data_IF_071127521703
#
_entry.id   IF_071127521703
#
_cell.length_a   1.000
_cell.length_b   1.000
_cell.length_c   1.000
_cell.angle_alpha   90.00
_cell.angle_beta   90.00
_cell.angle_gamma   90.00
#
_symmetry.space_group_name_H-M   'P 1'
#
loop_
_entity.id
_entity.type
_entity.pdbx_description
1 polymer ?
#
# COMPACT_ATOMS: atom_id res chain seq x y z
N UNK A 1 6.73 22.90 8.91
CA UNK A 1 8.33 23.03 9.28
C UNK A 1 8.71 22.05 10.37
N UNK A 2 7.84 20.74 11.03
CA UNK A 2 8.21 19.38 11.83
C UNK A 2 8.71 18.86 10.52
N UNK A 3 7.54 18.40 9.61
CA UNK A 3 8.09 17.48 8.71
C UNK A 3 9.14 17.38 8.18
N UNK A 4 10.09 18.87 7.38
CA UNK A 4 10.74 19.01 7.00
C UNK A 4 12.10 18.64 7.93
N UNK A 5 12.45 19.10 9.17
CA UNK A 5 12.86 19.16 10.27
C UNK A 5 13.11 17.50 10.94
N UNK A 6 12.01 16.71 10.54
CA UNK A 6 12.46 15.27 10.56
C UNK A 6 13.02 14.51 9.60
N UNK A 7 12.63 14.83 8.28
CA UNK A 7 13.49 14.47 7.07
C UNK A 7 14.50 14.24 7.19
N UNK A 8 14.90 16.21 7.33
CA UNK A 8 16.14 16.12 7.45
C UNK A 8 16.79 15.67 8.75
N UNK A 9 16.51 15.18 10.34
CA UNK A 9 17.11 14.76 10.85
C UNK A 9 17.32 12.74 10.23
N UNK A 10 16.52 12.11 9.36
CA UNK A 10 16.26 11.13 9.41
C UNK A 10 17.77 11.17 7.68
N UNK A 11 17.90 12.00 7.01
CA UNK A 11 19.11 12.31 6.23
C UNK A 11 20.55 12.11 6.65
N UNK A 12 20.64 12.96 8.10
CA UNK A 12 21.42 13.17 8.36
C UNK A 12 22.14 11.83 9.18
N UNK A 13 21.22 10.90 9.68
CA UNK A 13 21.07 9.54 10.21
C UNK A 13 21.67 8.77 8.55
N UNK A 14 21.42 8.89 7.69
CA UNK A 14 21.39 8.22 6.45
C UNK A 14 21.15 7.88 5.51
N UNK A 15 19.57 7.53 5.99
CA UNK A 15 18.50 7.37 4.91
C UNK A 15 18.05 8.13 3.85
N UNK A 16 17.94 7.41 3.25
CA UNK A 16 17.73 8.60 1.55
C UNK A 16 18.80 8.99 1.01
N UNK A 17 19.88 8.59 1.91
CA UNK A 17 21.66 8.90 1.49
C UNK A 17 22.46 7.84 0.26
N UNK A 18 22.44 8.24 -0.95
CA UNK A 18 23.23 6.88 -1.54
C UNK A 18 24.51 6.23 -0.78
N UNK A 19 24.44 4.61 -1.06
CA UNK A 19 25.55 4.34 -0.38
C UNK A 19 25.29 3.51 0.97
N UNK A 20 24.12 4.24 1.79
CA UNK A 20 23.87 3.81 2.94
C UNK A 20 23.48 2.58 3.28
N UNK A 21 22.60 2.08 2.14
CA UNK A 21 21.36 1.35 2.47
C UNK A 21 20.56 1.10 3.00
N UNK A 22 20.00 2.62 3.57
CA UNK A 22 19.35 3.17 4.35
C UNK A 22 18.09 3.92 3.78
N UNK A 23 16.77 2.92 3.47
CA UNK A 23 15.79 3.52 2.33
C UNK A 23 15.04 4.45 3.21
N UNK A 24 14.82 5.98 2.99
CA UNK A 24 13.60 7.11 2.70
C UNK A 24 12.60 6.91 1.71
N UNK A 25 11.66 6.78 2.00
CA UNK A 25 10.64 6.49 0.65
C UNK A 25 9.50 7.55 1.64
N UNK A 26 8.88 8.37 0.22
CA UNK A 26 8.12 9.26 0.86
C UNK A 26 6.43 8.62 0.29
N UNK A 27 5.38 9.24 0.81
CA UNK A 27 3.87 8.85 -0.51
C UNK A 27 3.56 10.00 -0.26
N UNK A 28 2.50 10.46 -1.54
CA UNK A 28 2.01 10.80 -2.04
C UNK A 28 0.24 10.56 -1.75
N UNK A 29 -1.04 11.47 -1.37
CA UNK A 29 -1.79 11.00 -1.21
C UNK A 29 -2.37 12.32 -2.33
N UNK A 30 -3.54 12.26 -3.63
CA UNK A 30 -4.17 13.43 -4.12
C UNK A 30 -5.43 14.28 -2.72
N UNK A 31 -4.92 15.44 -3.02
CA UNK A 31 -5.70 16.39 -2.11
C UNK A 31 -7.60 16.24 -2.76
N UNK A 32 -8.20 15.34 -2.07
CA UNK A 32 -9.39 15.34 -2.16
C UNK A 32 -9.61 14.34 -3.29
N UNK A 33 -11.01 14.72 -4.25
CA UNK A 33 -11.37 13.33 -5.00
C UNK A 33 -11.08 13.57 -6.52
N UNK A 34 -9.80 12.69 -6.15
CA UNK A 34 -9.00 13.00 -7.49
C UNK A 34 -7.78 11.45 -8.02
N UNK A 35 -7.79 11.50 -8.90
CA UNK A 35 -6.60 10.39 -8.99
C UNK A 35 -5.39 10.88 -8.41
N UNK A 36 -4.47 10.41 -8.26
CA UNK A 36 -2.86 10.81 -8.09
C UNK A 36 -2.49 10.83 -9.81
N UNK A 37 -1.61 11.89 -10.03
CA UNK A 37 -0.87 12.25 -11.19
C UNK A 37 -0.05 10.59 -11.58
N UNK A 38 0.61 10.63 -13.20
CA UNK A 38 1.67 9.51 -12.76
C UNK A 38 3.06 9.87 -11.70
N UNK A 39 3.41 8.63 -11.75
CA UNK A 39 4.27 8.57 -9.91
C UNK A 39 5.64 8.96 -10.62
N UNK A 40 6.08 8.57 -11.91
CA UNK A 40 7.34 9.25 -12.38
C UNK A 40 7.37 10.44 -12.50
N UNK A 41 7.04 10.88 -12.84
CA UNK A 41 7.15 12.16 -13.29
C UNK A 41 6.53 13.63 -12.01
N UNK A 42 6.06 13.13 -11.18
CA UNK A 42 5.65 12.83 -9.52
C UNK A 42 6.91 13.15 -8.47
N UNK A 43 7.67 12.18 -9.05
CA UNK A 43 9.13 11.81 -8.15
C UNK A 43 9.91 12.59 -8.15
N UNK A 44 10.35 12.68 -9.82
CA UNK A 44 11.09 13.47 -10.28
C UNK A 44 11.13 14.95 -10.35
N UNK A 45 9.88 15.33 -9.66
CA UNK A 45 9.26 16.91 -9.03
C UNK A 45 9.83 17.47 -8.02
N UNK A 46 9.22 16.22 -7.27
CA UNK A 46 9.65 16.06 -5.70
C UNK A 46 10.74 16.08 -5.41
N UNK A 47 12.00 15.08 -5.91
CA UNK A 47 12.98 14.77 -5.78
C UNK A 47 13.90 16.46 -6.19
N UNK A 48 13.23 16.94 -7.43
CA UNK A 48 14.03 17.95 -7.22
C UNK A 48 13.92 19.25 -6.31
N UNK A 49 12.27 19.44 -6.21
CA UNK A 49 12.03 20.84 -4.93
C UNK A 49 12.23 20.85 -3.58
N UNK A 50 12.22 19.57 -2.93
CA UNK A 50 12.34 19.16 -1.77
C UNK A 50 13.72 18.84 -1.52
N UNK A 51 15.16 19.13 -2.68
CA UNK A 51 16.62 19.13 -2.49
C UNK A 51 17.00 20.80 -2.57
N UNK A 52 16.14 21.17 -3.52
CA UNK A 52 16.87 22.28 -4.12
C UNK A 52 16.34 23.35 -2.43
N UNK A 53 14.62 23.24 -2.32
CA UNK A 53 14.71 24.08 -1.42
C UNK A 53 15.00 24.18 0.18
N UNK A 54 15.09 22.91 0.61
CA UNK A 54 15.02 21.83 2.09
C UNK A 54 17.05 21.23 2.18
N UNK A 55 17.31 21.19 1.01
CA UNK A 55 18.38 20.20 1.16
C UNK A 55 18.04 18.14 1.31
N UNK A 56 16.50 18.20 1.11
CA UNK A 56 16.25 16.90 1.56
C UNK A 56 16.40 15.62 0.59
N UNK A 57 17.10 14.53 0.78
CA UNK A 57 16.90 13.62 -0.12
C UNK A 57 16.11 12.53 0.23
N UNK A 58 15.51 11.80 -0.74
CA UNK A 58 15.11 10.54 0.20
C UNK A 58 15.14 9.76 -1.59
N UNK A 59 14.66 8.33 -1.68
CA UNK A 59 14.83 7.68 -2.49
C UNK A 59 13.22 6.73 -3.50
N UNK A 60 12.00 7.15 -3.16
CA UNK A 60 10.87 6.81 -4.08
C UNK A 60 9.73 7.55 -3.57
N UNK A 61 9.12 8.02 -4.00
CA UNK A 61 7.69 8.77 -3.55
C UNK A 61 6.57 7.48 -4.53
N UNK A 62 5.88 7.28 -3.62
CA UNK A 62 5.17 6.43 -3.46
C UNK A 62 3.71 6.66 -3.86
N UNK A 63 3.31 7.49 -4.88
CA UNK A 63 1.97 7.49 -5.15
C UNK A 63 0.76 6.87 -4.83
N UNK A 64 -0.18 6.63 -3.44
CA UNK A 64 -1.05 6.09 -3.50
C UNK A 64 -2.43 6.96 -3.49
N UNK A 65 -3.47 6.41 -4.51
CA UNK A 65 -4.89 6.29 -4.36
C UNK A 65 -6.10 6.24 -2.93
N UNK A 66 -6.60 7.67 -2.90
CA UNK A 66 -6.89 7.89 -2.16
C UNK A 66 -8.44 6.51 -1.82
N UNK A 67 -8.87 5.93 -0.75
CA UNK A 67 -9.53 5.18 -0.42
C UNK A 67 -10.69 5.53 -0.10
N UNK A 68 -12.41 5.52 -0.74
CA UNK A 68 -13.34 5.73 -0.36
C UNK A 68 -13.51 5.13 0.60
N UNK A 69 -13.08 4.81 1.77
CA UNK A 69 -13.39 4.44 3.23
C UNK A 69 -12.99 4.85 4.44
N UNK A 70 -13.46 4.78 5.74
CA UNK A 70 -13.69 5.65 6.54
C UNK A 70 -13.24 6.68 6.83
N UNK A 71 -12.32 8.12 7.36
CA UNK A 71 -12.19 9.32 7.33
C UNK A 71 -12.31 10.01 5.83
N UNK A 72 -11.72 9.55 5.46
CA UNK A 72 -12.16 9.77 3.54
C UNK A 72 -13.45 9.06 2.78
N UNK A 73 -13.90 8.01 3.27
CA UNK A 73 -15.63 8.14 2.81
C UNK A 73 -16.19 8.78 3.45
N UNK A 74 -16.20 9.25 4.89
CA UNK A 74 -16.96 10.17 5.69
C UNK A 74 -17.00 11.51 4.88
N UNK A 75 -15.72 12.08 4.69
CA UNK A 75 -15.54 12.87 4.47
C UNK A 75 -16.36 13.01 2.71
N UNK A 76 -16.29 12.17 1.70
CA UNK A 76 -16.90 12.35 0.46
C UNK A 76 -18.25 12.36 0.65
N UNK A 77 -19.14 11.29 1.54
CA UNK A 77 -20.39 11.53 2.23
C UNK A 77 -20.58 12.73 2.44
N UNK A 78 -19.99 13.68 3.54
CA UNK A 78 -20.47 14.81 3.78
C UNK A 78 -20.73 15.67 2.99
N UNK A 79 -19.63 15.77 1.92
CA UNK A 79 -19.67 16.83 0.61
C UNK A 79 -20.10 16.73 -0.07
N UNK A 80 -21.27 15.54 -0.41
CA UNK A 80 -21.98 14.99 -1.03
C UNK A 80 -21.24 14.56 -2.42
N UNK A 81 -20.06 13.60 -2.31
CA UNK A 81 -19.27 14.18 -3.59
C UNK A 81 -18.89 12.06 -3.88
N UNK A 82 -19.05 11.23 -2.41
CA UNK A 82 -19.25 10.02 -2.40
C UNK A 82 -20.00 9.13 -4.17
N UNK A 83 -20.48 9.35 -4.66
CA UNK A 83 -21.28 9.02 -6.24
C UNK A 83 -20.43 9.56 -7.14
N UNK A 84 -19.98 10.48 -6.98
CA UNK A 84 -19.01 10.99 -8.42
C UNK A 84 -17.31 10.31 -8.25
N UNK A 85 -16.62 10.71 -6.73
CA UNK A 85 -15.70 9.77 -7.02
C UNK A 85 -15.67 8.24 -7.12
N UNK A 86 -16.99 7.84 -6.93
CA UNK A 86 -17.02 6.21 -7.11
C UNK A 86 -17.04 6.14 -8.43
N UNK A 87 -18.05 6.85 -9.44
CA UNK A 87 -17.76 6.97 -10.56
C UNK A 87 -16.13 7.29 -11.31
N UNK A 88 -15.68 8.13 -11.01
CA UNK A 88 -13.90 7.98 -11.61
C UNK A 88 -13.44 7.22 -10.79
N UNK A 89 -13.81 6.45 -10.13
CA UNK A 89 -12.54 5.12 -10.24
C UNK A 89 -12.97 4.35 -10.46
N UNK A 90 -14.54 4.03 -10.93
CA UNK A 90 -15.15 2.92 -11.56
C UNK A 90 -14.37 3.38 -13.86
N UNK A 91 -14.61 4.58 -14.19
CA UNK A 91 -14.75 4.45 -15.22
C UNK A 91 -12.94 4.58 -15.20
N UNK A 92 -12.16 4.84 -14.39
CA UNK A 92 -10.41 4.61 -14.38
C UNK A 92 -9.88 3.43 -14.31
N UNK A 93 -10.82 1.98 -14.09
CA UNK A 93 -10.39 1.00 -13.84
C UNK A 93 -9.65 0.46 -14.98
N UNK A 94 -8.63 -0.14 -14.93
CA UNK A 94 -7.68 -1.30 -15.57
C UNK A 94 -7.87 -2.59 -15.37
N UNK A 95 -7.74 -3.39 -16.11
CA UNK A 95 -7.98 -4.82 -15.87
C UNK A 95 -6.11 -5.36 -15.85
N UNK A 96 -5.55 -4.71 -16.50
CA UNK A 96 -3.78 -4.87 -15.91
C UNK A 96 -3.70 -4.39 -14.45
N UNK A 97 -3.74 -4.32 -14.27
CA UNK A 97 -3.53 -3.83 -12.41
C UNK A 97 -3.94 -4.89 -11.66
N UNK A 98 -4.65 -5.73 -11.80
CA UNK A 98 -5.49 -7.21 -11.57
C UNK A 98 -4.51 -7.96 -10.85
N UNK A 99 -3.39 -7.79 -12.06
CA UNK A 99 -2.16 -9.14 -11.41
C UNK A 99 -1.57 -8.65 -10.82
N UNK A 100 -1.19 -7.69 -10.39
CA UNK A 100 -0.20 -6.98 -9.31
C UNK A 100 -0.90 -6.00 -8.00
N UNK A 101 -2.41 -6.54 -7.68
CA UNK A 101 -2.97 -6.36 -6.97
C UNK A 101 -1.80 -6.89 -5.31
N UNK A 102 -2.00 -5.97 -4.25
CA UNK A 102 -1.64 -6.48 -3.08
C UNK A 102 -2.34 -7.86 -2.66
N UNK A 103 -3.77 -7.78 -2.67
CA UNK A 103 -4.64 -8.85 -2.06
C UNK A 103 -4.39 -10.60 -2.85
N UNK A 104 -3.63 -10.13 -3.69
CA UNK A 104 -3.18 -11.37 -3.90
C UNK A 104 -2.09 -12.51 -3.74
N UNK A 105 -1.30 -11.70 -3.16
CA UNK A 105 0.36 -12.27 -1.78
C UNK A 105 -0.21 -11.87 -0.77
N UNK A 106 -0.62 -11.15 -0.16
CA UNK A 106 -1.22 -10.37 1.18
C UNK A 106 -1.87 -11.30 1.54
N UNK A 107 -2.01 -11.15 3.05
CA UNK A 107 -2.88 -12.15 4.30
C UNK A 107 -2.74 -10.73 5.44
N UNK A 108 -3.65 -9.65 5.58
CA UNK A 108 -3.67 -8.99 6.85
C UNK A 108 -4.40 -9.99 7.97
N UNK A 109 -3.87 -9.58 9.33
CA UNK A 109 -4.37 -10.40 10.01
C UNK A 109 -4.51 -9.24 11.22
N UNK A 110 -5.42 -9.42 11.81
CA UNK A 110 -5.80 -8.71 13.08
C UNK A 110 -5.44 -8.90 14.24
N UNK A 111 -6.03 -8.13 15.33
CA UNK A 111 -5.13 -8.21 17.04
C UNK A 111 -5.64 -9.57 17.57
N UNK A 112 -6.81 -10.02 17.19
CA UNK A 112 -7.37 -11.32 17.31
C UNK A 112 -7.17 -12.81 16.51
N UNK A 113 -6.03 -12.55 15.54
CA UNK A 113 -5.92 -13.39 14.81
C UNK A 113 -6.83 -13.63 13.40
N UNK A 114 -7.94 -13.11 13.26
CA UNK A 114 -8.80 -13.25 12.34
C UNK A 114 -7.80 -12.60 10.73
N UNK A 115 -8.22 -13.13 9.72
CA UNK A 115 -7.82 -12.96 8.68
C UNK A 115 -8.59 -12.55 7.61
N UNK A 116 -7.95 -11.38 6.47
CA UNK A 116 -8.33 -10.72 5.39
C UNK A 116 -7.65 -10.20 4.49
N UNK A 117 -7.85 -9.93 3.01
CA UNK A 117 -7.10 -10.26 2.17
C UNK A 117 -6.75 -8.90 1.92
N UNK A 118 -6.28 -8.05 2.81
CA UNK A 118 -5.74 -7.11 2.44
C UNK A 118 -6.09 -6.22 3.67
N UNK A 119 -5.74 -5.22 4.08
CA UNK A 119 -5.86 -4.01 5.69
C UNK A 119 -6.96 -3.64 5.08
N UNK A 120 -7.85 -2.88 4.07
CA UNK A 120 -9.04 -2.42 3.66
C UNK A 120 -9.95 -3.34 4.14
N UNK A 121 -10.07 -4.10 3.91
CA UNK A 121 -11.20 -5.33 3.86
C UNK A 121 -11.22 -5.72 5.52
N UNK A 122 -9.97 -5.65 6.15
CA UNK A 122 -9.77 -5.45 7.93
C UNK A 122 -10.28 -4.30 8.51
N UNK A 123 -10.05 -3.29 8.09
CA UNK A 123 -11.04 -1.98 8.39
C UNK A 123 -12.35 -2.01 8.17
N UNK A 124 -13.12 -2.72 7.06
CA UNK A 124 -14.24 -3.03 6.94
C UNK A 124 -14.95 -4.12 7.56
N UNK A 125 -14.41 -5.14 8.22
CA UNK A 125 -14.35 -6.24 8.30
C UNK A 125 -14.85 -7.09 7.74
N UNK A 126 -14.31 -7.30 6.27
CA UNK A 126 -14.49 -8.10 5.49
C UNK A 126 -13.60 -9.55 5.70
N UNK A 127 -13.94 -10.19 6.16
CA UNK A 127 -12.79 -11.38 6.34
C UNK A 127 -12.58 -12.30 5.32
N UNK A 128 -11.51 -12.86 5.04
CA UNK A 128 -10.90 -13.67 4.07
C UNK A 128 -11.69 -14.66 3.72
N UNK A 129 -11.91 -15.39 2.85
CA UNK A 129 -12.44 -16.92 3.01
C UNK A 129 -11.22 -18.37 3.16
N UNK A 130 -11.89 -19.23 3.48
CA UNK A 130 -10.53 -20.06 4.09
C UNK A 130 -11.56 -21.69 4.39
N UNK A 131 -11.40 -21.90 3.01
CA UNK A 131 -12.07 -23.82 3.75
C UNK A 131 -13.62 -23.19 4.20
N UNK A 132 -14.01 -22.54 3.69
CA UNK A 132 -15.38 -22.40 4.19
C UNK A 132 -15.98 -21.69 5.27
N UNK A 133 -15.15 -21.62 6.15
CA UNK A 133 -14.84 -21.01 7.48
C UNK A 133 -15.73 -19.65 7.41
N UNK A 134 -16.40 -19.52 8.40
CA UNK A 134 -17.05 -18.23 8.50
C UNK A 134 -16.13 -17.16 9.03
N UNK A 135 -15.40 -17.35 9.94
CA UNK A 135 -14.28 -16.13 10.60
C UNK A 135 -12.85 -17.72 10.88
N UNK A 136 -12.30 -16.99 9.50
CA UNK A 136 -10.62 -17.74 9.52
C UNK A 136 -10.14 -17.11 10.11
N UNK A 137 -8.69 -18.15 11.43
CA UNK A 137 -8.14 -17.29 12.14
C UNK A 137 -6.72 -17.56 11.24
N UNK A 138 -5.82 -17.14 11.87
CA UNK A 138 -4.77 -17.37 11.78
C UNK A 138 -3.49 -19.07 11.88
N UNK A 139 -4.63 -19.40 12.67
CA UNK A 139 -4.39 -21.11 13.43
C UNK A 139 -4.30 -21.91 12.03
N UNK A 140 -5.82 -21.46 11.59
CA UNK A 140 -6.13 -22.46 10.44
C UNK A 140 -5.12 -21.97 8.91
N UNK A 141 -4.33 -21.54 8.93
CA UNK A 141 -3.14 -21.54 7.78
C UNK A 141 -1.97 -23.03 8.16
N UNK A 142 -2.22 -23.34 9.20
CA UNK A 142 -1.31 -24.49 9.55
C UNK A 142 -2.06 -25.69 8.64
N UNK A 143 -3.20 -25.61 8.13
CA UNK A 143 -4.23 -26.92 7.84
C UNK A 143 -4.68 -26.82 6.68
N UNK A 144 -4.62 -25.17 6.10
CA UNK A 144 -5.29 -25.15 4.59
C UNK A 144 -4.75 -24.24 3.84
N UNK A 145 -4.27 -23.90 2.99
CA UNK A 145 -3.69 -23.03 1.87
C UNK A 145 -4.45 -22.32 1.68
N UNK A 146 -3.97 -21.19 1.69
CA UNK A 146 -5.49 -20.14 0.86
C UNK A 146 -5.32 -19.69 -0.07
N UNK A 147 -3.87 -20.44 -0.84
CA UNK A 147 -3.82 -20.22 -2.50
C UNK A 147 -4.92 -20.78 -3.12
N UNK A 148 -5.76 -19.91 -4.00
CA UNK A 148 -6.64 -20.35 -4.86
C UNK A 148 -8.05 -20.35 -3.88
N UNK A 149 -8.20 -19.19 -3.05
CA UNK A 149 -9.50 -18.96 -2.48
C UNK A 149 -9.90 -18.01 -2.95
N UNK A 150 -11.31 -17.33 -3.20
CA UNK A 150 -11.46 -15.98 -3.74
C UNK A 150 -11.37 -15.09 -2.95
N UNK A 151 -10.92 -13.83 -3.54
CA UNK A 151 -10.98 -13.07 -2.71
C UNK A 151 -12.05 -12.18 -2.37
N UNK A 152 -12.12 -11.49 -0.75
CA UNK A 152 -13.17 -10.66 -0.89
C UNK A 152 -13.16 -9.30 -1.33
N UNK A 153 -14.42 -8.87 -1.92
CA UNK A 153 -14.05 -7.91 -3.31
C UNK A 153 -15.03 -6.87 -2.80
N UNK A 154 -15.03 -5.39 -2.78
CA UNK A 154 -16.18 -4.52 -2.38
C UNK A 154 -15.62 -2.71 -3.14
N UNK A 155 -16.26 -2.34 -3.31
CA UNK A 155 -16.93 -0.94 -3.99
C UNK A 155 -15.08 -0.31 -3.95
N UNK A 156 -14.68 -0.33 -2.73
CA UNK A 156 -13.00 0.60 -2.78
C UNK A 156 -12.12 -0.47 -3.31
N UNK A 157 -12.03 -1.49 -4.01
CA UNK A 157 -11.17 -2.04 -4.85
C UNK A 157 -10.85 -1.25 -6.03
N UNK A 158 -11.99 -0.54 -6.38
CA UNK A 158 -11.96 0.23 -7.27
C UNK A 158 -10.17 1.36 -7.49
N UNK A 159 -10.34 1.73 -6.08
CA UNK A 159 -8.84 2.41 -5.50
C UNK A 159 -8.11 1.88 -6.00
N UNK A 160 -7.40 0.48 -5.72
CA UNK A 160 -6.76 -0.35 -6.52
C UNK A 160 -6.19 -0.32 -7.55
N UNK A 161 -7.41 -0.58 -8.27
CA UNK A 161 -7.37 -0.90 -9.67
C UNK A 161 -7.45 0.42 -10.80
N UNK A 162 -8.03 1.39 -10.30
CA UNK A 162 -7.76 2.45 -11.21
C UNK A 162 -6.80 3.47 -11.59
N UNK A 163 -6.69 4.26 -12.78
CA UNK A 163 -5.62 4.74 -13.25
C UNK A 163 -4.40 4.14 -13.25
N UNK A 164 -3.19 3.88 -12.57
CA UNK A 164 -2.00 3.57 -12.70
C UNK A 164 -2.11 2.65 -11.88
N UNK A 165 -3.01 2.65 -10.84
CA UNK A 165 -3.29 1.53 -9.56
C UNK A 165 -2.43 2.27 -8.32
N UNK A 166 -3.14 1.20 -7.43
CA UNK A 166 -2.34 1.86 -6.31
C UNK A 166 -2.49 0.51 -5.18
N UNK A 167 -0.77 0.41 -4.47
CA UNK A 167 -0.62 -0.21 -3.32
C UNK A 167 0.05 0.19 -2.51
N UNK A 168 0.98 -0.39 -1.09
CA UNK A 168 1.71 -0.09 -0.43
C UNK A 168 2.85 0.88 -0.70
N UNK A 169 3.71 -0.18 -2.04
CA UNK A 169 4.58 0.34 -2.68
C UNK A 169 4.41 1.64 -4.11
N UNK A 170 3.18 1.97 -3.75
CA UNK A 170 2.65 3.39 -5.24
C UNK A 170 2.07 2.84 -5.93
N UNK A 171 2.39 2.94 -7.21
CA UNK A 171 1.40 3.03 -8.35
C UNK A 171 1.59 1.44 -8.85
N UNK A 172 1.00 0.53 -9.42
CA UNK A 172 1.50 -0.73 -9.86
C UNK A 172 1.95 -1.04 -10.86
N UNK A 173 1.93 -0.24 -12.33
CA UNK A 173 2.17 -0.36 -13.31
C UNK A 173 4.33 0.54 -13.14
N UNK A 174 4.49 1.00 -11.78
CA UNK A 174 5.91 1.29 -11.72
C UNK A 174 6.96 0.66 -11.00
N UNK A 175 6.69 -0.45 -10.68
CA UNK A 175 7.65 -1.55 -10.14
C UNK A 175 8.29 -1.75 -11.53
N UNK A 176 9.69 -1.55 -11.43
CA UNK A 176 10.81 -2.31 -11.70
C UNK A 176 10.51 -3.56 -10.52
N UNK A 177 10.79 -4.63 -10.73
CA UNK A 177 10.98 -5.62 -9.96
C UNK A 177 11.60 -5.82 -8.80
N UNK A 178 10.94 -5.78 -7.35
CA UNK A 178 11.06 -5.68 -6.50
C UNK A 178 12.81 -5.99 -6.29
N UNK A 179 13.33 -5.49 -5.95
CA UNK A 179 15.08 -6.25 -5.49
C UNK A 179 14.58 -7.13 -4.45
N UNK A 180 14.50 -8.61 -4.33
CA UNK A 180 14.05 -9.48 -3.63
C UNK A 180 15.61 -9.07 -2.66
N UNK A 181 15.70 -8.51 -1.23
CA UNK A 181 16.13 -8.38 -0.09
C UNK A 181 16.60 -9.54 0.46
N UNK A 182 17.24 -10.44 0.08
CA UNK A 182 17.44 -11.70 0.10
C UNK A 182 17.28 -11.91 2.00
N UNK A 183 16.78 -11.75 2.55
CA UNK A 183 16.38 -12.52 3.83
C UNK A 183 16.37 -14.04 3.73
N UNK A 184 17.34 -14.31 3.46
CA UNK A 184 17.60 -16.13 4.24
C UNK A 184 17.87 -16.14 5.54
N UNK A 185 16.56 -16.54 6.35
CA UNK A 185 16.76 -17.12 7.31
C UNK A 185 17.82 -17.81 7.92
N UNK A 186 18.74 -17.22 8.84
CA UNK A 186 19.34 -18.54 9.28
C UNK A 186 19.24 -19.03 9.95
N UNK A 187 19.70 -20.08 9.92
CA UNK A 187 19.02 -22.24 10.52
C UNK A 187 19.45 -21.63 12.01
N UNK A 188 18.69 -21.54 12.92
CA UNK A 188 18.24 -21.47 14.17
C UNK A 188 19.22 -22.80 15.07
N UNK A 189 20.47 -22.54 15.19
CA UNK A 189 21.37 -23.74 15.49
C UNK A 189 20.75 -24.32 17.16
N UNK A 190 20.24 -25.07 16.83
CA UNK A 190 19.56 -26.29 18.20
C UNK A 190 21.14 -26.25 19.18
N UNK A 191 21.14 -25.34 20.26
CA UNK A 191 21.94 -25.63 21.15
C UNK A 191 21.94 -27.13 21.87
N UNK A 192 23.03 -27.43 22.87
CA UNK A 192 23.13 -29.27 22.84
C UNK A 192 22.35 -28.92 23.88
N UNK A 193 21.61 -30.40 24.48
CA UNK A 193 20.38 -30.70 25.29
C UNK A 193 22.23 -30.43 27.07
#
# INVERSE_FOLDING_TARGET
ERSIAGLLQLNALGYGMDGTGLALNLVYNPQGATLPPPQGPLEEDYKRELLVHFGIRFNHLFALTNMPVQRFGSTLVSKGSFGSYMQLLRGAYRAENLETVMCRSLISVDWQGDLYDCDFNQMLGLRAQLAGKPRPHLRDLLQHDPAGESIRTAQHCYGCTAGQGSSCGGALGAQEPAHQAGHQPEPISAGPA
#
